data_IF_407243950873
#
_entry.id   IF_407243950873
#
_cell.length_a   1.000
_cell.length_b   1.000
_cell.length_c   1.000
_cell.angle_alpha   90.00
_cell.angle_beta   90.00
_cell.angle_gamma   90.00
#
_symmetry.space_group_name_H-M   'P 1'
#
loop_
_entity.id
_entity.type
_entity.pdbx_description
1 polymer ?
#
# COMPACT_ATOMS: atom_id res chain seq x y z
N UNK A 1 -3.01 -14.55 -16.08
CA UNK A 1 -2.03 -14.96 -14.86
C UNK A 1 -0.78 -13.77 -15.04
N UNK A 2 -0.09 -13.59 -16.37
CA UNK A 2 0.64 -12.56 -16.06
C UNK A 2 0.65 -11.21 -15.63
N UNK A 3 0.04 -10.39 -15.72
CA UNK A 3 -0.75 -9.34 -15.09
C UNK A 3 -0.60 -9.57 -13.91
N UNK A 4 -1.82 -10.45 -13.29
CA UNK A 4 -1.61 -10.73 -11.84
C UNK A 4 -0.46 -10.88 -10.71
N UNK A 5 0.57 -11.83 -11.59
CA UNK A 5 1.97 -11.58 -11.16
C UNK A 5 2.63 -10.54 -10.83
N UNK A 6 2.59 -9.57 -12.65
CA UNK A 6 3.23 -8.10 -12.47
C UNK A 6 2.69 -7.64 -11.34
N UNK A 7 1.65 -7.20 -10.87
CA UNK A 7 1.09 -6.23 -9.59
C UNK A 7 1.23 -6.61 -8.44
N UNK A 8 1.87 -7.95 -8.19
CA UNK A 8 1.58 -8.85 -6.94
C UNK A 8 2.99 -8.17 -6.68
N UNK A 9 3.86 -8.05 -7.60
CA UNK A 9 5.58 -7.22 -7.45
C UNK A 9 5.27 -6.34 -7.27
N UNK A 10 4.48 -5.04 -7.54
CA UNK A 10 4.64 -3.76 -7.65
C UNK A 10 3.81 -3.65 -6.07
N UNK A 11 2.83 -4.35 -5.56
CA UNK A 11 2.40 -4.14 -4.24
C UNK A 11 3.45 -4.63 -3.53
N UNK A 12 4.28 -5.50 -3.51
CA UNK A 12 5.67 -5.50 -2.75
C UNK A 12 6.43 -4.77 -2.22
N UNK A 13 6.63 -4.06 -3.93
CA UNK A 13 7.44 -2.80 -3.59
C UNK A 13 6.80 -1.60 -2.92
N UNK A 14 5.48 -1.35 -3.21
CA UNK A 14 4.55 -0.37 -2.40
C UNK A 14 4.52 -0.76 -0.90
N UNK A 15 4.39 -2.15 -0.47
CA UNK A 15 4.19 -2.07 0.93
C UNK A 15 5.32 -1.98 1.38
N UNK A 16 6.59 -2.64 1.29
CA UNK A 16 8.01 -1.99 1.37
C UNK A 16 8.16 -0.32 1.72
N UNK A 17 7.74 0.01 0.60
CA UNK A 17 8.24 1.18 0.50
C UNK A 17 7.38 2.52 1.61
N UNK A 18 5.91 2.32 1.55
CA UNK A 18 4.83 3.02 2.56
C UNK A 18 5.00 2.22 3.71
N UNK A 19 4.89 1.31 4.11
CA UNK A 19 5.32 0.81 6.22
C UNK A 19 6.17 0.61 6.71
N UNK A 20 7.46 0.55 5.61
CA UNK A 20 9.01 0.09 5.81
C UNK A 20 9.67 2.05 6.12
N UNK A 21 9.06 2.52 4.73
CA UNK A 21 9.61 4.04 5.21
C UNK A 21 8.91 5.00 5.03
N UNK A 22 7.90 5.35 4.16
CA UNK A 22 7.26 6.59 4.71
C UNK A 22 6.18 6.36 5.91
N UNK A 23 5.66 5.94 6.12
CA UNK A 23 4.86 5.50 7.27
C UNK A 23 5.40 5.83 8.88
N UNK A 24 6.72 5.01 8.78
CA UNK A 24 7.61 4.94 10.11
C UNK A 24 8.29 6.66 10.02
N UNK A 25 8.74 7.22 9.08
CA UNK A 25 9.54 8.25 8.70
C UNK A 25 8.34 9.28 9.26
N UNK A 26 6.80 9.45 8.43
CA UNK A 26 5.73 10.68 9.07
C UNK A 26 5.56 10.55 10.65
N UNK A 27 5.31 9.11 10.92
CA UNK A 27 5.43 8.71 11.93
C UNK A 27 6.41 9.64 13.11
N UNK A 28 7.64 9.41 12.76
CA UNK A 28 8.37 9.66 14.03
C UNK A 28 8.46 11.73 13.85
N UNK A 29 8.41 12.15 12.45
CA UNK A 29 8.41 13.46 12.05
C UNK A 29 7.32 13.86 13.09
N UNK A 30 6.03 13.43 12.87
CA UNK A 30 4.59 13.54 14.11
C UNK A 30 5.19 13.52 15.58
N UNK A 31 6.33 12.50 15.97
CA UNK A 31 6.29 12.16 17.17
C UNK A 31 7.62 13.32 17.52
N UNK A 32 8.22 13.71 16.73
CA UNK A 32 9.93 14.47 17.58
C UNK A 32 10.26 15.75 16.33
N UNK A 33 9.32 16.70 16.16
CA UNK A 33 8.57 17.45 15.11
C UNK A 33 7.70 18.35 15.38
N UNK A 34 7.35 19.47 15.49
CA UNK A 34 6.45 20.23 15.66
C UNK A 34 5.64 20.20 14.41
N UNK A 35 5.50 18.91 13.67
CA UNK A 35 4.68 18.67 12.82
C UNK A 35 3.26 18.18 13.10
N UNK A 36 2.16 18.65 12.04
CA UNK A 36 0.61 18.27 12.25
C UNK A 36 0.90 17.05 11.67
N UNK A 37 -0.49 16.18 12.43
CA UNK A 37 -1.00 14.95 12.83
C UNK A 37 -0.30 14.69 11.33
N UNK A 38 -0.60 13.48 11.19
CA UNK A 38 -0.04 12.36 9.71
C UNK A 38 -1.03 12.05 8.78
N UNK A 39 -2.53 12.60 8.87
CA UNK A 39 -3.16 12.21 8.07
C UNK A 39 -3.10 11.29 6.65
N UNK A 40 -2.34 11.49 6.21
CA UNK A 40 -1.79 10.88 4.84
C UNK A 40 -1.28 9.36 5.31
N UNK A 41 -0.11 9.39 6.23
CA UNK A 41 0.12 8.12 6.80
C UNK A 41 -0.88 7.47 7.25
N UNK A 42 -1.75 7.73 7.76
CA UNK A 42 -2.95 7.17 8.38
C UNK A 42 -3.82 6.56 7.43
N UNK A 43 -4.07 7.51 6.32
CA UNK A 43 -5.08 6.94 5.63
C UNK A 43 -4.20 5.88 4.77
N UNK A 44 -3.37 6.31 4.38
CA UNK A 44 -2.10 4.95 3.49
C UNK A 44 -1.95 4.26 4.14
N UNK A 45 -1.71 4.01 5.38
CA UNK A 45 -1.57 2.88 6.15
C UNK A 45 -2.82 1.85 6.47
N UNK A 46 -3.96 2.32 6.50
CA UNK A 46 -5.18 1.78 6.41
C UNK A 46 -5.78 1.31 5.22
N UNK A 47 -5.88 1.95 3.96
CA UNK A 47 -6.37 2.15 2.84
C UNK A 47 -5.46 1.13 1.83
N UNK A 48 -4.52 0.87 1.66
CA UNK A 48 -3.43 0.66 1.15
C UNK A 48 -3.85 -1.30 1.09
N UNK A 49 -4.28 -1.76 1.99
CA UNK A 49 -4.31 -3.11 2.47
C UNK A 49 -5.56 -3.47 1.85
N UNK A 50 -6.71 -2.81 1.70
CA UNK A 50 -7.94 -3.73 1.16
C UNK A 50 -8.04 -3.20 -0.14
N UNK A 51 -7.07 -1.94 -0.90
CA UNK A 51 -7.27 -1.41 -2.03
C UNK A 51 -6.28 -2.61 -2.71
N UNK A 52 -5.37 -3.13 -2.22
CA UNK A 52 -4.21 -4.24 -2.52
C UNK A 52 -5.38 -5.54 -2.91
N UNK A 53 -6.00 -5.96 -1.95
CA UNK A 53 -6.94 -7.06 -1.54
C UNK A 53 -8.10 -7.08 -3.35
N UNK A 54 -8.56 -6.34 -3.05
CA UNK A 54 -9.48 -6.02 -4.03
C UNK A 54 -9.47 -5.80 -5.57
N UNK A 55 -7.82 -5.33 -6.00
CA UNK A 55 -7.50 -5.17 -6.98
C UNK A 55 -6.86 -6.48 -7.32
N UNK A 56 -6.05 -6.95 -6.63
CA UNK A 56 -5.77 -8.37 -6.72
C UNK A 56 -6.70 -9.79 -7.16
N UNK A 57 -8.31 -9.43 -6.45
CA UNK A 57 -9.21 -10.12 -6.61
C UNK A 57 -9.87 -10.07 -8.10
N UNK A 58 -9.47 -8.73 -8.52
CA UNK A 58 -10.51 -7.97 -9.70
C UNK A 58 -9.44 -8.82 -10.94
N UNK A 59 -8.22 -8.44 -10.66
CA UNK A 59 -6.85 -9.51 -11.84
C UNK A 59 -7.28 -11.07 -11.95
N UNK A 60 -7.13 -11.31 -10.50
CA UNK A 60 -7.37 -12.58 -10.21
C UNK A 60 -8.98 -13.24 -11.40
N UNK A 61 -10.13 -12.59 -10.89
CA UNK A 61 -11.81 -12.73 -11.72
C UNK A 61 -11.33 -13.03 -13.23
N UNK A 62 -11.25 -11.62 -13.50
CA UNK A 62 -10.25 -11.51 -15.57
C UNK A 62 -9.41 -12.42 -15.73
N UNK A 63 -8.46 -13.26 -15.15
CA UNK A 63 -7.92 -13.70 -15.71
C UNK A 63 -8.63 -15.55 -15.69
N UNK A 64 -9.77 -15.46 -14.73
CA UNK A 64 -10.05 -17.07 -15.01
C UNK A 64 -11.35 -17.03 -15.47
N UNK A 65 -11.73 -15.42 -16.41
CA UNK A 65 -12.99 -16.13 -17.56
C UNK A 65 -12.30 -15.86 -18.55
N UNK A 66 -10.84 -15.96 -18.81
CA UNK A 66 -10.54 -16.07 -19.99
C UNK A 66 -9.02 -16.95 -20.08
#
# INVERSE_FOLDING_TARGET
>A
MKKYNRWKKIYLFLMLFFYGIFVPVTAAEWLFSDAGFPFTAVVVGIGLPPMRKNHLAQLKSQASIQ
#
